data_IF_591800674916
#
_entry.id   IF_591800674916
#
_cell.length_a   1.000
_cell.length_b   1.000
_cell.length_c   1.000
_cell.angle_alpha   90.00
_cell.angle_beta   90.00
_cell.angle_gamma   90.00
#
_symmetry.space_group_name_H-M   'P 1'
#
loop_
_entity.id
_entity.type
_entity.pdbx_description
1 polymer ?
#
# COMPACT_ATOMS: atom_id res chain seq x y z
N UNK A 1 -2.51 -9.78 5.53
CA UNK A 1 -2.63 -10.71 6.94
C UNK A 1 -1.75 -9.87 7.96
N UNK A 2 -2.11 -8.96 8.08
CA UNK A 2 -1.87 -8.25 9.52
C UNK A 2 -1.98 -8.52 10.63
N UNK A 3 -3.42 -9.36 10.50
CA UNK A 3 -3.36 -10.44 11.81
C UNK A 3 -2.89 -10.75 12.41
N UNK A 4 -2.11 -12.03 12.12
CA UNK A 4 -1.13 -12.94 12.72
C UNK A 4 -0.42 -11.98 13.59
N UNK A 5 0.48 -11.31 13.01
CA UNK A 5 1.69 -10.20 13.45
C UNK A 5 1.06 -9.56 14.46
N UNK A 6 0.13 -8.82 14.43
CA UNK A 6 -1.32 -8.22 15.33
C UNK A 6 -1.19 -8.76 16.86
N UNK A 7 -1.29 -10.39 16.63
CA UNK A 7 -2.05 -11.08 17.84
C UNK A 7 -0.94 -12.13 18.34
N UNK A 8 0.42 -11.47 17.45
CA UNK A 8 1.77 -12.29 18.25
C UNK A 8 2.00 -13.53 17.59
N UNK A 9 0.93 -14.21 16.69
CA UNK A 9 1.15 -15.48 16.18
C UNK A 9 1.09 -15.60 15.01
N UNK A 10 2.18 -16.85 14.40
CA UNK A 10 2.12 -17.35 13.02
C UNK A 10 0.83 -17.82 12.16
N UNK A 11 0.84 -17.22 11.03
CA UNK A 11 0.04 -17.24 9.92
C UNK A 11 -0.35 -19.20 10.47
N UNK A 12 0.33 -20.40 10.22
CA UNK A 12 0.26 -21.04 10.39
C UNK A 12 -0.42 -22.07 11.82
N UNK A 13 -0.03 -21.17 13.29
CA UNK A 13 -1.05 -21.20 14.32
C UNK A 13 -2.28 -20.69 14.17
N UNK A 14 -2.76 -19.33 13.62
CA UNK A 14 -4.03 -19.03 13.20
C UNK A 14 -4.78 -20.20 11.86
N UNK A 15 -4.46 -21.01 10.85
CA UNK A 15 -4.59 -22.23 10.61
C UNK A 15 -4.91 -23.07 11.36
N UNK A 16 -4.20 -23.33 12.42
CA UNK A 16 -3.98 -24.57 13.02
C UNK A 16 -5.31 -24.51 14.34
N UNK A 17 -5.42 -23.45 14.69
CA UNK A 17 -6.33 -23.22 16.04
C UNK A 17 -7.28 -22.21 16.02
N UNK A 18 -7.68 -21.97 14.55
CA UNK A 18 -9.07 -20.99 14.43
C UNK A 18 -9.77 -21.77 13.30
N UNK A 19 -11.76 -21.61 13.60
CA UNK A 19 -11.96 -22.55 12.26
C UNK A 19 -12.15 -22.00 10.82
N UNK A 20 -12.19 -22.91 9.96
CA UNK A 20 -12.65 -21.61 8.78
C UNK A 20 -13.58 -21.06 8.59
N UNK A 21 -14.86 -20.46 9.50
CA UNK A 21 -15.66 -19.26 8.88
C UNK A 21 -15.22 -18.19 9.95
N UNK A 22 -14.10 -18.42 11.12
CA UNK A 22 -13.52 -17.39 11.56
C UNK A 22 -12.27 -16.62 10.94
N UNK A 23 -11.92 -17.69 9.88
CA UNK A 23 -10.58 -17.61 9.39
C UNK A 23 -10.83 -16.61 8.01
N UNK A 24 -12.23 -16.96 7.70
CA UNK A 24 -12.71 -15.97 6.78
C UNK A 24 -13.07 -14.56 7.46
N UNK A 25 -13.69 -15.03 7.83
CA UNK A 25 -14.63 -13.51 8.61
C UNK A 25 -13.27 -12.99 8.61
N UNK A 26 -11.89 -12.90 9.33
CA UNK A 26 -10.89 -12.88 9.15
C UNK A 26 -9.99 -12.30 8.35
N UNK A 27 -10.44 -12.68 7.06
CA UNK A 27 -9.93 -12.14 5.71
C UNK A 27 -10.41 -10.81 5.64
N UNK A 28 -11.89 -10.70 5.51
CA UNK A 28 -13.13 -10.07 5.62
C UNK A 28 -12.78 -8.81 5.82
N UNK A 29 -12.22 -8.96 7.32
CA UNK A 29 -11.99 -7.81 8.15
C UNK A 29 -11.08 -7.19 7.80
N UNK A 30 -9.38 -8.05 7.39
CA UNK A 30 -8.23 -7.68 7.12
C UNK A 30 -8.22 -7.04 5.62
N UNK A 31 -8.80 -7.39 4.76
CA UNK A 31 -9.71 -6.53 3.33
C UNK A 31 -10.10 -4.77 3.87
N UNK A 32 -10.77 -4.96 4.90
CA UNK A 32 -11.44 -3.24 5.07
C UNK A 32 -10.33 -2.42 5.79
N UNK A 33 -9.09 -3.25 6.23
CA UNK A 33 -8.08 -2.79 7.15
C UNK A 33 -8.42 -1.89 8.17
N UNK A 34 -9.73 -2.33 8.80
CA UNK A 34 -10.12 -1.63 9.75
C UNK A 34 -9.06 -0.67 11.10
N UNK A 35 -8.23 -1.73 11.25
CA UNK A 35 -6.30 -1.66 11.90
C UNK A 35 -5.68 -1.10 11.19
N UNK A 36 -5.72 -0.82 10.17
CA UNK A 36 -5.06 -0.75 8.76
C UNK A 36 -3.74 0.48 8.91
N UNK A 37 -2.47 0.01 8.80
CA UNK A 37 -1.21 0.93 8.72
C UNK A 37 -1.84 2.01 7.93
N UNK A 38 -2.37 2.32 6.94
CA UNK A 38 -2.85 3.24 6.02
C UNK A 38 -3.49 4.11 6.81
N UNK A 39 -4.48 4.01 7.70
CA UNK A 39 -5.05 4.73 8.70
C UNK A 39 -4.13 4.97 9.75
N UNK A 40 -3.24 4.70 10.04
CA UNK A 40 -1.97 4.96 10.84
C UNK A 40 -1.22 6.27 10.10
N UNK A 41 -0.87 5.93 8.66
CA UNK A 41 -0.39 6.81 7.95
C UNK A 41 -1.09 7.60 7.17
N UNK A 42 -1.90 8.35 7.16
CA UNK A 42 -3.22 9.22 7.28
C UNK A 42 -3.06 10.33 8.68
N UNK A 43 -3.21 9.13 9.56
CA UNK A 43 -3.48 10.29 11.00
C UNK A 43 -1.99 10.50 11.11
N UNK A 44 -0.49 10.04 10.58
CA UNK A 44 0.68 10.55 10.89
C UNK A 44 0.71 11.74 9.65
N UNK A 45 0.01 11.87 8.17
CA UNK A 45 0.13 12.59 7.32
C UNK A 45 -0.33 14.12 7.83
N UNK A 46 -1.62 13.93 8.55
CA UNK A 46 -2.70 14.75 9.54
C UNK A 46 -1.72 15.88 10.34
N UNK A 47 -1.19 14.74 11.35
CA UNK A 47 -0.20 15.81 12.43
C UNK A 47 1.12 16.33 11.75
N UNK A 48 1.54 15.88 10.57
CA UNK A 48 2.52 16.17 10.31
C UNK A 48 2.39 17.47 9.14
N UNK A 49 0.97 17.81 8.93
CA UNK A 49 0.11 18.87 7.40
C UNK A 49 -0.07 20.31 8.64
N UNK A 50 -0.39 19.65 9.88
CA UNK A 50 -0.71 20.42 10.78
C UNK A 50 -0.11 21.07 11.41
N UNK A 51 1.06 20.44 11.78
CA UNK A 51 2.72 20.86 12.54
C UNK A 51 3.74 21.98 11.20
N UNK A 52 3.50 21.51 10.60
CA UNK A 52 4.22 22.34 9.32
C UNK A 52 3.22 23.62 8.80
N UNK A 53 1.81 23.35 8.77
CA UNK A 53 0.77 24.36 8.91
C UNK A 53 0.83 25.83 10.61
N UNK A 54 1.27 24.80 11.52
CA UNK A 54 1.58 26.21 12.41
C UNK A 54 3.05 26.70 12.31
N UNK A 55 4.11 26.35 11.56
CA UNK A 55 5.13 26.83 11.00
C UNK A 55 5.07 27.96 10.07
N UNK A 56 3.82 28.17 9.06
CA UNK A 56 3.55 28.69 8.29
C UNK A 56 3.61 28.56 6.68
N UNK A 57 4.04 27.00 6.72
CA UNK A 57 4.66 25.92 5.99
C UNK A 57 2.73 25.39 5.34
N UNK A 58 2.80 25.22 3.96
CA UNK A 58 1.34 24.84 3.42
C UNK A 58 1.99 23.36 2.99
N UNK A 59 1.56 21.85 3.57
CA UNK A 59 2.18 20.97 3.25
C UNK A 59 0.35 20.36 2.91
N UNK A 60 0.21 19.68 2.03
CA UNK A 60 -0.69 19.09 1.72
C UNK A 60 -1.25 17.89 2.11
N UNK A 61 -1.98 17.57 2.70
CA UNK A 61 -2.21 16.09 3.09
C UNK A 61 -1.69 14.59 2.40
N UNK A 62 -1.84 14.79 0.93
CA UNK A 62 -1.41 13.57 -0.12
C UNK A 62 0.50 14.12 -0.43
N UNK A 63 0.66 14.86 0.31
CA UNK A 63 2.82 15.37 0.38
C UNK A 63 2.92 14.32 1.82
N UNK A 64 1.81 14.19 2.48
CA UNK A 64 2.80 14.13 4.02
C UNK A 64 2.13 12.62 3.94
N UNK A 65 1.61 11.75 3.19
CA UNK A 65 1.63 10.50 3.19
C UNK A 65 2.60 9.64 2.72
N UNK A 66 3.03 9.09 3.52
CA UNK A 66 4.58 7.78 3.15
C UNK A 66 3.63 7.00 1.92
N UNK A 67 4.39 6.92 0.84
CA UNK A 67 4.23 6.11 -0.37
C UNK A 67 5.20 4.95 -0.08
N UNK A 68 5.05 3.55 0.64
CA UNK A 68 5.91 2.73 0.40
C UNK A 68 5.89 2.07 -1.06
N UNK A 69 7.40 1.63 -1.46
CA UNK A 69 7.55 1.15 -2.70
C UNK A 69 8.19 1.92 -4.01
N UNK A 70 8.33 3.48 -3.34
CA UNK A 70 9.14 4.48 -4.68
C UNK A 70 7.79 4.79 -5.23
N UNK A 71 7.94 6.75 -5.77
CA UNK A 71 7.29 6.81 -6.66
C UNK A 71 7.86 6.24 -8.41
N UNK A 72 7.40 5.05 -8.69
CA UNK A 72 7.25 4.78 -10.11
C UNK A 72 5.90 5.39 -9.90
N UNK A 73 5.28 6.49 -10.32
CA UNK A 73 5.13 7.02 -11.46
C UNK A 73 5.64 6.39 -12.58
N UNK A 74 5.15 4.98 -12.93
CA UNK A 74 5.31 4.67 -14.48
C UNK A 74 4.15 5.63 -14.97
N UNK A 75 4.93 5.85 -15.61
CA UNK A 75 4.27 6.28 -17.17
C UNK A 75 4.24 4.97 -18.05
N UNK A 76 2.78 5.23 -18.68
CA UNK A 76 2.07 4.15 -18.84
C UNK A 76 3.81 3.66 -19.82
N UNK A 77 4.87 2.70 -19.73
CA UNK A 77 5.84 2.49 -20.54
C UNK A 77 4.99 1.61 -21.63
N UNK A 78 5.01 1.98 -22.61
CA UNK A 78 4.33 1.02 -23.66
C UNK A 78 4.89 -0.54 -23.74
N UNK A 79 4.84 -1.87 -23.25
CA UNK A 79 4.77 -2.57 -23.24
C UNK A 79 6.04 -3.23 -24.75
N UNK A 80 5.31 -2.92 -25.44
CA UNK A 80 5.44 -3.01 -27.23
C UNK A 80 6.41 -2.12 -27.58
N UNK A 81 6.86 -1.00 -27.02
CA UNK A 81 7.94 -0.21 -27.26
C UNK A 81 9.24 -0.53 -28.23
N UNK A 82 9.96 -1.72 -27.19
CA UNK A 82 10.61 -2.35 -28.20
C UNK A 82 10.57 -3.83 -28.89
N UNK A 83 9.47 -4.13 -29.22
CA UNK A 83 8.95 -4.31 -29.98
C UNK A 83 8.42 -3.91 -32.17
N UNK A 84 8.52 -2.68 -31.69
CA UNK A 84 8.09 -1.37 -32.77
C UNK A 84 8.98 -1.65 -33.63
N UNK A 85 10.40 -0.85 -32.27
CA UNK A 85 11.48 -0.54 -32.89
C UNK A 85 12.17 -1.90 -33.48
N UNK A 86 12.33 -2.86 -32.89
CA UNK A 86 13.11 -4.05 -33.66
C UNK A 86 12.05 -4.33 -34.67
N UNK A 87 10.71 -3.75 -35.11
CA UNK A 87 9.88 -4.68 -36.36
C UNK A 87 10.37 -3.38 -37.56
N UNK A 88 10.57 -2.36 -36.94
CA UNK A 88 10.71 -1.26 -37.91
C UNK A 88 12.50 -1.32 -38.55
N UNK A 89 13.58 -1.33 -37.94
CA UNK A 89 14.78 -1.97 -38.42
C UNK A 89 15.00 -3.16 -39.38
N UNK A 90 14.18 -4.00 -38.87
CA UNK A 90 13.85 -5.42 -39.69
C UNK A 90 13.15 -4.97 -41.02
N UNK A 91 12.35 -4.04 -41.67
CA UNK A 91 11.73 -3.67 -42.48
C UNK A 91 12.15 -2.43 -43.30
N UNK A 92 13.44 -1.86 -42.86
CA UNK A 92 14.13 -1.23 -43.99
C UNK A 92 15.49 -1.97 -44.05
#
# INVERSE_FOLDING_TARGET
MSLALRMGRTLSELRQNMTASELLMWIEYDRQSPVGDIRGDIQAAQLVSAIYGSQGAKVQLDDAILRWGGEEQSEPKDPFAGLEEALSVAAG
#
